data_IF_557825089567
#
_entry.id   IF_557825089567
#
_cell.length_a   1.000
_cell.length_b   1.000
_cell.length_c   1.000
_cell.angle_alpha   90.00
_cell.angle_beta   90.00
_cell.angle_gamma   90.00
#
_symmetry.space_group_name_H-M   'P 1'
#
loop_
_entity.id
_entity.type
_entity.pdbx_description
1 polymer ?
#
# COMPACT_ATOMS: atom_id res chain seq x y z
N UNK A 1 -12.14 17.00 41.19
CA UNK A 1 -12.40 18.07 40.56
C UNK A 1 -13.76 17.83 39.72
N UNK A 2 -15.25 18.64 39.38
CA UNK A 2 -16.01 18.98 38.97
C UNK A 2 -16.14 18.04 37.31
N UNK A 3 -16.30 17.19 36.75
CA UNK A 3 -16.33 16.77 35.37
C UNK A 3 -16.82 17.81 34.69
N UNK A 4 -16.73 18.03 33.76
CA UNK A 4 -17.02 19.48 33.10
C UNK A 4 -18.04 18.31 31.69
N UNK A 5 -19.29 18.77 31.88
CA UNK A 5 -20.14 18.39 31.10
C UNK A 5 -20.85 19.15 29.69
N UNK A 6 -20.53 18.84 28.60
CA UNK A 6 -21.15 19.26 27.63
C UNK A 6 -22.16 18.69 26.80
N UNK A 7 -23.26 18.87 26.23
CA UNK A 7 -24.52 18.43 25.58
C UNK A 7 -24.28 18.36 24.35
N UNK A 8 -24.46 18.26 23.35
CA UNK A 8 -24.84 18.53 21.84
C UNK A 8 -26.05 17.56 21.50
N UNK A 9 -26.45 18.15 20.27
CA UNK A 9 -27.23 17.45 18.77
C UNK A 9 -26.62 17.62 17.90
N UNK A 10 -26.51 16.13 17.33
CA UNK A 10 -25.81 15.76 15.92
C UNK A 10 -26.66 14.79 15.17
N UNK A 11 -27.13 15.27 13.97
CA UNK A 11 -27.81 14.56 13.07
C UNK A 11 -26.98 13.24 12.31
N UNK A 12 -26.55 11.84 12.19
CA UNK A 12 -25.81 10.59 11.44
C UNK A 12 -26.28 9.99 10.96
N UNK A 13 -25.79 9.13 9.87
CA UNK A 13 -26.48 8.25 9.16
C UNK A 13 -27.00 7.13 10.04
N UNK A 14 -28.11 6.40 10.27
CA UNK A 14 -28.26 5.76 11.19
C UNK A 14 -27.72 3.92 10.81
N UNK A 15 -28.04 3.86 9.53
CA UNK A 15 -26.91 2.71 9.35
C UNK A 15 -25.77 2.46 10.21
N UNK A 16 -25.00 3.88 9.54
CA UNK A 16 -23.13 3.82 9.98
C UNK A 16 -23.75 3.61 11.96
N UNK A 17 -24.43 4.44 12.36
CA UNK A 17 -24.40 4.25 13.71
C UNK A 17 -25.06 2.74 14.47
N UNK A 18 -25.72 2.35 13.50
CA UNK A 18 -25.87 1.12 14.18
C UNK A 18 -24.45 -0.35 14.45
N UNK A 19 -23.92 0.03 12.67
CA UNK A 19 -22.70 -0.63 12.93
C UNK A 19 -21.85 -0.53 13.48
N UNK A 20 -21.77 0.82 14.00
CA UNK A 20 -20.47 1.09 15.01
C UNK A 20 -20.76 0.62 16.34
N UNK A 21 -21.95 0.77 16.82
CA UNK A 21 -22.64 0.42 18.19
C UNK A 21 -22.04 -1.23 18.20
N UNK A 22 -22.44 -2.00 17.17
CA UNK A 22 -22.69 -3.16 16.96
C UNK A 22 -20.97 -3.79 17.27
N UNK A 23 -20.06 -2.73 16.16
CA UNK A 23 -18.21 -2.99 16.28
C UNK A 23 -17.82 -2.96 17.82
N UNK A 24 -18.13 -1.89 18.13
CA UNK A 24 -18.10 -0.88 19.38
C UNK A 24 -17.96 -2.28 20.76
N UNK A 25 -20.10 -2.82 21.00
CA UNK A 25 -19.86 -3.61 21.95
C UNK A 25 -19.06 -4.86 21.46
N UNK A 26 -18.66 -5.42 19.94
CA UNK A 26 -17.80 -6.79 20.22
C UNK A 26 -16.76 -6.59 20.79
N UNK A 27 -16.09 -5.65 19.75
CA UNK A 27 -14.49 -5.27 20.19
C UNK A 27 -14.24 -5.16 21.54
N UNK A 28 -15.28 -4.55 22.34
CA UNK A 28 -14.81 -4.44 23.80
C UNK A 28 -15.52 -5.67 24.63
N UNK A 29 -15.94 -6.35 24.13
CA UNK A 29 -16.51 -7.95 24.54
C UNK A 29 -14.92 -8.84 24.53
N UNK A 30 -14.45 -8.37 23.34
CA UNK A 30 -13.37 -9.13 22.88
C UNK A 30 -12.14 -8.93 23.11
N UNK A 31 -12.29 -7.34 23.87
CA UNK A 31 -10.75 -7.01 24.52
C UNK A 31 -9.96 -6.81 23.56
N UNK A 32 -10.40 -6.54 22.04
CA UNK A 32 -9.60 -5.36 21.25
C UNK A 32 -9.66 -4.15 21.38
N UNK A 33 -8.84 -3.41 21.61
CA UNK A 33 -8.23 -2.08 21.25
C UNK A 33 -9.20 -1.37 19.73
N UNK A 34 -9.37 -0.05 19.62
CA UNK A 34 -9.46 1.13 18.68
C UNK A 34 -8.47 0.88 18.06
N UNK A 35 -7.32 0.79 18.17
CA UNK A 35 -5.76 1.00 17.51
C UNK A 35 -5.35 -0.48 17.48
N UNK A 36 -5.48 -1.23 18.06
CA UNK A 36 -5.15 -2.90 17.93
C UNK A 36 -6.34 -3.32 16.34
N UNK A 37 -7.69 -2.77 16.79
CA UNK A 37 -8.88 -3.28 15.34
C UNK A 37 -8.17 -2.10 13.95
N UNK A 38 -7.89 -0.75 14.47
CA UNK A 38 -7.06 -0.01 13.50
C UNK A 38 -5.83 -0.41 12.82
N UNK A 39 -4.93 -1.11 13.24
CA UNK A 39 -3.79 -1.29 12.99
C UNK A 39 -3.95 -2.45 12.25
N UNK A 40 -4.85 -3.99 12.78
CA UNK A 40 -5.13 -5.30 11.51
C UNK A 40 -5.73 -4.74 10.07
N UNK A 41 -6.66 -3.40 10.11
CA UNK A 41 -7.56 -2.93 8.96
C UNK A 41 -6.58 -2.49 8.06
N UNK A 42 -5.10 -1.97 8.55
CA UNK A 42 -4.09 -1.30 8.17
C UNK A 42 -3.86 0.25 7.65
N UNK A 43 -4.86 0.53 8.44
CA UNK A 43 -5.58 1.88 8.49
C UNK A 43 -4.55 2.73 9.78
N UNK A 44 -5.01 4.83 9.60
CA UNK A 44 -4.39 4.92 10.55
C UNK A 44 -4.54 4.90 12.18
N UNK A 45 -3.22 5.19 12.93
CA UNK A 45 -3.74 4.58 14.47
C UNK A 45 -5.49 4.68 15.00
N UNK A 46 -5.97 5.43 15.07
CA UNK A 46 -6.81 6.35 15.26
C UNK A 46 -8.56 6.03 14.73
N UNK A 47 -8.03 5.06 13.10
CA UNK A 47 -9.26 4.98 12.33
C UNK A 47 -10.52 4.50 13.07
N UNK A 48 -10.82 3.76 13.97
CA UNK A 48 -12.03 2.95 14.74
C UNK A 48 -12.24 4.05 15.53
N UNK A 49 -10.98 4.29 16.58
CA UNK A 49 -11.81 5.45 17.43
C UNK A 49 -12.06 6.77 17.10
N UNK A 50 -11.87 6.96 15.51
CA UNK A 50 -12.60 8.48 15.18
C UNK A 50 -13.98 7.81 14.52
N UNK A 51 -13.98 7.13 14.07
CA UNK A 51 -15.54 6.21 13.21
C UNK A 51 -16.42 6.36 14.63
N UNK A 52 -15.87 5.67 16.47
CA UNK A 52 -16.54 5.89 16.84
C UNK A 52 -17.40 6.91 17.72
N UNK A 53 -16.99 8.39 17.21
CA UNK A 53 -16.75 9.61 17.59
C UNK A 53 -17.85 10.21 16.34
N UNK A 54 -18.94 10.94 16.77
CA UNK A 54 -20.31 10.52 16.20
C UNK A 54 -20.05 12.84 15.66
N UNK A 55 -18.98 12.94 16.14
CA UNK A 55 -17.94 14.64 15.64
C UNK A 55 -17.14 14.30 14.12
N UNK A 56 -16.85 13.38 14.06
CA UNK A 56 -16.12 12.95 13.47
C UNK A 56 -16.18 12.37 12.13
N UNK A 57 -15.82 12.87 10.91
CA UNK A 57 -16.59 12.92 9.27
C UNK A 57 -16.05 11.40 9.03
N UNK A 58 -15.20 10.51 9.59
CA UNK A 58 -14.63 9.16 9.43
C UNK A 58 -15.71 8.13 9.72
N UNK A 59 -16.22 7.22 8.31
CA UNK A 59 -17.19 6.17 8.19
C UNK A 59 -16.54 5.43 7.91
N UNK A 60 -16.91 4.26 8.44
CA UNK A 60 -16.65 2.99 7.73
C UNK A 60 -17.52 2.25 6.39
N UNK A 61 -16.42 2.15 5.45
CA UNK A 61 -16.76 1.46 4.41
C UNK A 61 -17.36 0.12 4.09
N UNK A 62 -17.48 -0.30 3.22
CA UNK A 62 -18.60 -1.48 3.05
C UNK A 62 -17.19 -2.62 2.53
N UNK A 63 -16.21 -2.47 2.33
CA UNK A 63 -14.54 -3.39 2.36
C UNK A 63 -14.22 -3.07 3.87
N UNK A 64 -14.37 -1.81 4.41
CA UNK A 64 -13.11 -1.93 6.01
C UNK A 64 -14.50 -2.87 7.25
N UNK A 65 -15.98 -2.43 6.77
CA UNK A 65 -17.10 -3.37 7.58
C UNK A 65 -16.60 -4.93 7.06
N UNK A 66 -16.40 -5.40 5.86
CA UNK A 66 -16.21 -6.72 5.85
C UNK A 66 -15.03 -7.06 6.67
N UNK A 67 -13.59 -6.64 6.82
CA UNK A 67 -12.54 -6.51 7.40
C UNK A 67 -12.86 -6.59 8.97
N UNK A 68 -13.50 -5.90 9.39
CA UNK A 68 -13.95 -5.62 11.02
C UNK A 68 -14.65 -6.99 11.14
N UNK A 69 -15.52 -7.17 10.33
CA UNK A 69 -16.05 -8.92 10.65
C UNK A 69 -14.73 -9.75 10.61
N UNK A 70 -14.53 -9.75 9.94
CA UNK A 70 -13.47 -10.96 9.85
C UNK A 70 -12.41 -10.82 11.66
N UNK A 71 -11.95 -9.47 11.72
CA UNK A 71 -11.14 -9.41 12.65
C UNK A 71 -11.79 -10.10 14.05
N UNK A 72 -13.38 -9.24 14.09
CA UNK A 72 -14.14 -9.84 15.40
C UNK A 72 -14.42 -11.10 15.43
N UNK A 73 -14.50 -12.02 14.13
CA UNK A 73 -15.23 -12.89 13.80
C UNK A 73 -16.72 -13.53 13.99
N UNK A 74 -17.13 -12.44 12.78
CA UNK A 74 -18.62 -12.20 12.61
C UNK A 74 -18.90 -13.17 11.91
N UNK A 75 -20.17 -14.00 12.15
CA UNK A 75 -20.89 -14.34 11.05
C UNK A 75 -21.65 -13.94 9.87
N UNK A 76 -22.50 -12.61 10.37
CA UNK A 76 -23.04 -11.95 10.25
C UNK A 76 -22.69 -10.37 10.07
N UNK A 77 -21.94 -10.02 9.60
CA UNK A 77 -21.48 -8.57 9.27
C UNK A 77 -21.98 -7.11 8.67
N UNK A 78 -23.19 -7.76 8.18
CA UNK A 78 -24.11 -6.68 8.19
C UNK A 78 -25.12 -6.95 8.88
N UNK A 79 -25.15 -6.41 9.98
CA UNK A 79 -26.26 -6.63 10.70
C UNK A 79 -27.87 -5.82 10.54
N UNK A 80 -28.46 -6.14 10.91
CA UNK A 80 -30.42 -5.76 10.50
C UNK A 80 -29.90 -4.08 10.88
N UNK A 81 -30.01 -2.96 9.44
CA UNK A 81 -30.35 -1.93 9.66
C UNK A 81 -31.57 -1.15 10.19
N UNK A 82 -31.41 -0.25 10.68
CA UNK A 82 -32.61 0.56 11.07
C UNK A 82 -33.17 1.05 9.53
N UNK A 83 -34.44 1.07 9.61
CA UNK A 83 -35.10 1.81 8.35
C UNK A 83 -34.63 3.47 7.79
N UNK A 84 -34.51 4.22 9.29
CA UNK A 84 -34.46 5.46 8.87
C UNK A 84 -32.63 5.82 8.03
N UNK A 85 -32.96 6.79 7.77
CA UNK A 85 -31.88 7.20 7.15
C UNK A 85 -30.99 8.24 8.06
N UNK A 86 -31.37 9.21 9.28
CA UNK A 86 -30.63 9.69 9.65
C UNK A 86 -31.39 9.38 11.01
N UNK A 87 -30.62 9.04 12.02
CA UNK A 87 -30.80 9.48 13.47
C UNK A 87 -30.38 10.98 14.13
N UNK A 88 -31.25 11.44 14.82
CA UNK A 88 -30.89 12.57 16.18
C UNK A 88 -30.16 11.53 16.84
N UNK A 89 -28.92 11.99 17.17
CA UNK A 89 -28.07 11.96 18.36
C UNK A 89 -27.91 13.27 19.49
N UNK A 90 -28.54 13.05 20.55
CA UNK A 90 -27.98 13.91 22.06
C UNK A 90 -26.61 13.07 22.59
N UNK A 91 -25.59 13.93 22.59
CA UNK A 91 -24.16 13.58 23.25
C UNK A 91 -23.75 14.22 24.29
N UNK A 92 -23.70 13.47 25.27
CA UNK A 92 -23.22 14.31 26.79
C UNK A 92 -21.90 13.47 26.93
N UNK A 93 -20.76 14.73 26.61
CA UNK A 93 -19.63 14.35 26.92
C UNK A 93 -18.97 14.63 28.45
N UNK A 94 -18.73 13.38 28.73
CA UNK A 94 -18.09 13.48 30.09
C UNK A 94 -16.65 13.44 30.26
N UNK A 95 -15.85 14.60 30.69
CA UNK A 95 -14.21 14.79 30.91
C UNK A 95 -13.94 13.73 32.03
N UNK A 96 -13.31 12.72 31.93
CA UNK A 96 -12.54 12.18 33.01
C UNK A 96 -11.69 12.50 33.55
N UNK A 97 -10.35 12.55 32.47
CA UNK A 97 -9.63 13.38 33.12
C UNK A 97 -8.55 14.18 31.78
N UNK A 98 -7.76 14.39 31.51
CA UNK A 98 -6.74 15.40 30.44
C UNK A 98 -7.01 14.57 29.06
N UNK A 99 -6.83 12.87 29.58
CA UNK A 99 -6.95 12.14 27.67
C UNK A 99 -8.43 11.18 27.77
N UNK A 100 -8.94 11.15 28.51
CA UNK A 100 -10.33 10.22 28.51
C UNK A 100 -11.41 10.72 28.65
N UNK A 101 -12.36 10.94 27.20
CA UNK A 101 -13.65 11.46 27.52
C UNK A 101 -14.57 9.95 27.65
N UNK A 102 -15.58 10.26 28.50
CA UNK A 102 -16.85 9.64 28.04
C UNK A 102 -17.62 10.19 27.55
N UNK A 103 -18.50 9.89 26.25
CA UNK A 103 -19.27 9.89 25.47
C UNK A 103 -20.28 8.87 25.73
N UNK A 104 -21.85 9.55 26.27
CA UNK A 104 -23.49 9.09 26.31
C UNK A 104 -23.86 9.54 25.31
N UNK A 105 -23.94 8.56 24.40
CA UNK A 105 -25.22 8.58 23.52
C UNK A 105 -26.49 8.41 23.14
N UNK A 106 -27.35 9.30 23.00
CA UNK A 106 -28.92 8.87 23.18
C UNK A 106 -29.90 9.19 21.61
N UNK A 107 -30.38 7.93 21.50
CA UNK A 107 -31.02 8.10 20.19
C UNK A 107 -32.22 8.93 20.18
N UNK A 108 -32.90 9.93 20.13
CA UNK A 108 -34.04 10.64 19.96
C UNK A 108 -34.80 9.50 19.10
N UNK A 109 -36.14 9.20 19.91
CA UNK A 109 -36.88 8.02 19.32
C UNK A 109 -38.26 9.02 19.54
N UNK A 110 -39.32 8.64 18.74
CA UNK A 110 -40.65 8.99 18.71
C UNK A 110 -41.11 8.37 20.09
N UNK A 111 -42.15 8.87 20.95
CA UNK A 111 -41.92 8.87 22.54
C UNK A 111 -42.28 7.49 23.09
N UNK A 112 -42.48 6.61 22.24
CA UNK A 112 -42.47 5.26 22.94
C UNK A 112 -41.90 3.68 22.73
N UNK A 113 -40.58 4.33 21.95
CA UNK A 113 -39.66 3.41 22.40
C UNK A 113 -38.28 3.57 23.13
N UNK A 114 -37.75 2.54 23.99
CA UNK A 114 -36.79 2.99 25.18
C UNK A 114 -35.74 3.34 24.30
N UNK A 115 -35.18 4.75 24.91
CA UNK A 115 -34.12 4.95 24.29
C UNK A 115 -32.97 4.11 24.05
N UNK A 116 -32.59 4.16 22.84
CA UNK A 116 -31.29 3.07 23.20
C UNK A 116 -30.23 4.44 23.52
N UNK A 117 -29.07 3.76 24.24
CA UNK A 117 -28.03 4.57 24.80
C UNK A 117 -26.82 3.57 24.13
N UNK A 118 -26.02 4.38 23.68
CA UNK A 118 -24.38 3.93 23.79
C UNK A 118 -23.56 5.10 24.13
N UNK A 119 -22.40 3.91 25.00
CA UNK A 119 -21.55 4.51 26.09
C UNK A 119 -20.13 4.47 25.79
N UNK A 120 -19.50 5.38 24.44
CA UNK A 120 -17.73 5.13 24.43
C UNK A 120 -16.99 6.34 25.10
N UNK A 121 -15.75 4.77 24.90
CA UNK A 121 -14.76 5.85 26.01
C UNK A 121 -13.81 6.19 24.98
N UNK A 122 -12.96 7.09 25.11
CA UNK A 122 -11.90 7.25 24.29
C UNK A 122 -10.83 6.40 24.95
N UNK A 123 -10.28 5.89 23.37
CA UNK A 123 -9.15 5.23 23.78
C UNK A 123 -8.03 5.86 23.14
N UNK A 124 -7.10 5.54 23.66
CA UNK A 124 -5.54 6.18 23.23
C UNK A 124 -5.33 4.64 22.76
N UNK A 125 -4.05 5.31 22.21
CA UNK A 125 -3.10 4.10 20.87
C UNK A 125 -2.65 3.00 21.50
N UNK A 126 -2.04 2.85 23.07
CA UNK A 126 -1.52 1.79 23.16
C UNK A 126 -2.18 1.61 24.61
N UNK A 127 -3.54 1.84 24.70
CA UNK A 127 -4.62 1.25 25.84
C UNK A 127 -4.89 -0.56 25.66
N UNK A 128 -4.57 -1.06 26.81
CA UNK A 128 -4.43 -3.11 27.10
C UNK A 128 -5.70 -3.19 27.49
N UNK A 129 -6.95 -3.37 26.55
CA UNK A 129 -7.79 -4.25 27.30
C UNK A 129 -7.89 -5.60 28.14
N UNK A 130 -8.41 -5.52 29.13
CA UNK A 130 -8.73 -7.11 29.38
C UNK A 130 -9.85 -7.57 28.26
N UNK A 131 -9.41 -8.78 28.30
CA UNK A 131 -9.51 -9.74 27.10
C UNK A 131 -10.03 -11.15 27.52
N UNK A 132 -10.95 -11.93 27.05
CA UNK A 132 -11.55 -13.41 27.22
C UNK A 132 -10.95 -14.31 26.03
N UNK A 133 -10.09 -13.81 24.79
CA UNK A 133 -9.55 -14.38 23.86
C UNK A 133 -7.91 -14.74 23.76
N UNK A 134 -7.64 -16.08 23.38
CA UNK A 134 -6.46 -16.74 23.90
C UNK A 134 -5.14 -15.60 23.57
N UNK A 135 -4.22 -14.96 25.02
CA UNK A 135 -3.10 -14.04 25.04
C UNK A 135 -1.89 -14.97 25.12
N UNK A 136 -1.00 -14.97 24.22
CA UNK A 136 -0.26 -16.17 23.47
C UNK A 136 1.07 -15.07 24.64
N UNK A 137 2.48 -15.89 24.48
CA UNK A 137 3.49 -14.74 24.90
C UNK A 137 4.41 -14.10 23.46
N UNK A 138 5.04 -13.28 23.72
CA UNK A 138 6.11 -12.43 23.12
C UNK A 138 7.05 -13.60 22.56
N UNK A 139 7.56 -13.88 23.42
CA UNK A 139 8.68 -14.62 22.42
C UNK A 139 8.00 -16.06 21.47
N UNK A 140 6.75 -17.07 22.29
CA UNK A 140 6.03 -17.60 21.06
C UNK A 140 5.45 -16.85 19.84
N UNK A 141 5.44 -15.67 19.91
CA UNK A 141 5.05 -15.03 18.31
C UNK A 141 5.69 -14.90 17.70
N UNK A 142 7.10 -14.21 18.36
CA UNK A 142 8.50 -14.11 17.57
C UNK A 142 9.06 -15.32 16.96
N UNK A 143 9.08 -16.44 17.42
CA UNK A 143 9.37 -18.05 16.92
C UNK A 143 8.55 -18.40 15.39
N UNK A 144 7.11 -18.07 15.91
CA UNK A 144 6.63 -18.49 15.13
C UNK A 144 6.48 -17.13 13.73
N UNK A 145 6.53 -15.88 14.06
CA UNK A 145 6.87 -14.75 13.15
C UNK A 145 8.47 -15.19 12.31
N UNK A 146 9.42 -15.39 12.66
CA UNK A 146 10.64 -16.16 11.93
C UNK A 146 10.42 -16.77 11.34
N UNK A 147 9.34 -18.39 11.54
CA UNK A 147 9.25 -19.50 11.01
C UNK A 147 8.76 -19.12 9.52
N UNK A 148 7.87 -18.11 9.53
CA UNK A 148 7.48 -17.77 8.37
C UNK A 148 7.75 -16.77 7.75
N UNK A 149 9.02 -15.90 8.34
CA UNK A 149 10.04 -15.27 7.57
C UNK A 149 10.92 -16.66 6.88
N UNK A 150 11.57 -17.21 7.02
CA UNK A 150 12.22 -18.60 6.59
C UNK A 150 11.99 -19.19 5.75
N UNK A 151 10.32 -19.24 5.92
CA UNK A 151 9.51 -19.95 4.96
C UNK A 151 8.80 -18.92 3.79
N UNK A 152 9.80 -17.77 4.08
CA UNK A 152 9.39 -17.03 1.94
C UNK A 152 8.28 -16.05 2.71
N UNK A 153 6.97 -16.25 3.47
CA UNK A 153 5.60 -15.67 3.78
C UNK A 153 5.80 -14.07 3.70
N UNK A 154 7.03 -13.74 3.61
CA UNK A 154 6.76 -12.02 3.33
C UNK A 154 7.73 -11.58 2.18
N UNK A 155 8.19 -12.78 1.40
CA UNK A 155 8.37 -12.46 0.36
C UNK A 155 7.32 -11.53 -0.50
N UNK A 156 5.77 -12.20 -0.34
CA UNK A 156 4.66 -11.61 -0.35
C UNK A 156 4.31 -10.41 0.21
N UNK A 157 3.98 -9.06 -0.13
CA UNK A 157 2.95 -8.21 0.90
C UNK A 157 2.37 -9.10 1.59
N UNK A 158 2.61 -8.53 2.51
CA UNK A 158 0.84 -9.35 3.53
C UNK A 158 0.16 -7.74 4.37
N UNK A 159 -1.54 -7.85 4.40
CA UNK A 159 -1.62 -6.79 4.84
C UNK A 159 -1.83 -7.38 6.47
N UNK A 160 -1.66 -6.92 7.84
CA UNK A 160 -1.53 -7.22 9.09
C UNK A 160 -2.77 -7.92 9.41
N UNK A 161 -3.76 -8.22 8.57
CA UNK A 161 -4.79 -8.83 9.14
C UNK A 161 -4.70 -10.18 8.57
N UNK A 162 -4.14 -10.40 6.99
CA UNK A 162 -3.78 -11.66 6.32
C UNK A 162 -2.60 -12.41 7.83
N UNK A 163 -1.75 -11.45 7.95
CA UNK A 163 -0.79 -12.24 9.18
C UNK A 163 -1.66 -12.79 10.40
N UNK A 164 -2.22 -11.86 10.45
CA UNK A 164 -3.34 -12.44 12.13
C UNK A 164 -4.29 -13.41 11.52
N UNK A 165 -4.73 -13.44 10.09
CA UNK A 165 -5.45 -14.88 10.20
C UNK A 165 -4.74 -16.12 10.07
N UNK A 166 -3.51 -15.66 9.42
CA UNK A 166 -2.42 -16.59 9.31
C UNK A 166 -2.13 -17.50 10.80
N UNK A 167 -1.99 -16.77 11.95
CA UNK A 167 -1.35 -16.80 13.11
C UNK A 167 -2.78 -17.49 13.34
N UNK A 168 -3.88 -17.21 13.44
CA UNK A 168 -5.19 -17.50 14.13
C UNK A 168 -5.55 -19.19 13.37
N UNK A 169 -5.01 -19.56 12.03
CA UNK A 169 -4.84 -20.64 11.72
C UNK A 169 -4.03 -21.76 11.91
N UNK A 170 -3.20 -21.36 13.04
CA UNK A 170 -1.89 -21.76 13.53
C UNK A 170 -2.15 -23.09 14.56
N UNK A 171 -2.61 -24.41 14.73
CA UNK A 171 -2.95 -25.26 16.05
C UNK A 171 -2.27 -24.47 17.31
N UNK A 172 -1.11 -23.86 18.17
CA UNK A 172 -0.28 -23.38 18.65
C UNK A 172 -1.02 -22.04 19.06
N UNK A 173 -1.97 -21.27 18.30
CA UNK A 173 -3.15 -19.96 18.61
C UNK A 173 -4.06 -20.36 18.66
N UNK A 174 -4.51 -20.99 17.30
CA UNK A 174 -6.22 -21.21 17.41
C UNK A 174 -6.58 -19.68 16.25
N UNK A 175 -8.16 -20.06 16.34
CA UNK A 175 -8.84 -18.62 16.01
C UNK A 175 -9.42 -18.02 16.81
N UNK A 176 -9.26 -18.63 18.77
CA UNK A 176 -9.49 -17.23 19.57
C UNK A 176 -7.80 -16.55 19.65
N UNK A 177 -7.02 -16.42 18.96
CA UNK A 177 -6.34 -15.69 19.38
C UNK A 177 -6.02 -14.29 19.20
N UNK A 178 -5.32 -13.69 20.46
CA UNK A 178 -5.46 -12.14 20.65
C UNK A 178 -4.54 -11.54 19.77
N UNK A 179 -4.50 -10.24 18.88
CA UNK A 179 -3.61 -9.20 17.64
C UNK A 179 -2.91 -9.02 18.74
N UNK A 180 -2.64 -8.66 20.09
CA UNK A 180 -2.08 -7.40 21.27
C UNK A 180 -0.07 -8.09 20.14
N UNK A 181 0.38 -8.97 20.94
CA UNK A 181 1.51 -9.35 20.70
C UNK A 181 2.35 -9.61 19.22
N UNK A 182 1.25 -9.81 18.55
CA UNK A 182 1.56 -9.97 17.09
C UNK A 182 1.60 -8.51 16.60
N UNK A 183 1.21 -7.86 16.67
CA UNK A 183 0.78 -6.52 16.65
C UNK A 183 2.17 -5.67 17.23
N UNK A 184 2.63 -6.19 18.31
CA UNK A 184 4.22 -5.30 18.83
C UNK A 184 5.08 -5.86 18.02
N UNK A 185 5.39 -7.69 17.93
CA UNK A 185 6.29 -8.03 16.70
C UNK A 185 6.50 -7.13 15.64
N UNK A 186 4.82 -6.96 14.90
CA UNK A 186 5.26 -6.93 13.28
C UNK A 186 5.90 -5.30 13.42
N UNK A 187 5.15 -4.58 14.92
CA UNK A 187 5.64 -3.31 15.23
C UNK A 187 7.34 -3.30 15.42
N UNK A 188 8.09 -3.97 16.03
CA UNK A 188 9.30 -4.59 16.41
C UNK A 188 10.14 -4.38 14.89
N UNK A 189 9.98 -5.14 13.69
CA UNK A 189 10.66 -5.45 12.48
C UNK A 189 10.32 -4.65 11.41
N UNK A 190 9.25 -3.39 11.86
CA UNK A 190 9.64 -2.50 10.67
C UNK A 190 10.52 -1.07 11.09
N UNK A 191 10.34 -1.12 12.71
CA UNK A 191 11.27 -0.11 13.19
C UNK A 191 12.13 0.07 13.39
N UNK A 192 13.15 0.85 12.60
CA UNK A 192 14.71 1.04 12.94
C UNK A 192 15.82 1.44 13.65
N UNK A 193 14.65 2.09 14.60
CA UNK A 193 15.16 2.09 15.88
C UNK A 193 15.08 0.64 16.79
N UNK A 194 14.69 0.22 16.57
CA UNK A 194 14.72 -1.59 17.64
C UNK A 194 15.90 -2.47 17.38
N UNK A 195 16.64 -1.84 15.85
CA UNK A 195 17.71 -2.35 15.95
C UNK A 195 17.85 -3.34 14.69
N UNK A 196 16.68 -4.05 14.15
CA UNK A 196 17.27 -4.78 12.75
C UNK A 196 15.45 -5.00 12.66
N UNK A 197 15.12 -3.90 11.69
CA UNK A 197 14.04 -3.81 10.56
C UNK A 197 14.37 -4.93 9.26
N UNK A 198 13.70 -5.43 9.27
CA UNK A 198 14.03 -6.95 7.90
C UNK A 198 12.28 -6.96 7.40
N UNK A 199 11.20 -6.06 7.75
CA UNK A 199 10.16 -5.47 6.79
C UNK A 199 10.11 -4.37 6.67
N UNK A 200 9.39 -4.01 5.22
CA UNK A 200 9.27 -2.84 4.80
C UNK A 200 7.49 -2.39 4.87
N UNK A 201 7.06 -1.24 5.11
CA UNK A 201 5.72 -0.94 5.00
C UNK A 201 5.20 0.30 4.75
N UNK A 202 5.97 0.94 3.93
CA UNK A 202 5.93 1.95 2.74
C UNK A 202 4.75 1.67 1.92
N UNK A 203 4.31 0.54 1.60
CA UNK A 203 3.33 0.91 0.63
C UNK A 203 2.04 0.78 1.06
N UNK A 204 1.22 1.02 0.47
CA UNK A 204 -0.53 0.37 0.61
C UNK A 204 -0.88 -0.76 -0.44
N UNK A 205 -2.26 -1.33 -0.24
CA UNK A 205 -3.27 -1.89 -1.35
C UNK A 205 -4.06 -0.99 -1.40
N UNK A 206 -4.71 -1.31 -3.12
CA UNK A 206 -5.90 -0.42 -3.69
C UNK A 206 -6.80 0.05 -2.90
N UNK A 207 -6.85 -0.79 -1.25
CA UNK A 207 -7.74 0.03 -0.09
C UNK A 207 -7.12 0.68 0.51
N UNK A 208 -6.18 1.13 0.15
CA UNK A 208 -5.03 2.22 1.40
C UNK A 208 -5.02 1.24 2.55
N UNK A 209 -4.72 -0.03 2.28
CA UNK A 209 -4.30 -0.99 3.39
C UNK A 209 -2.49 -0.69 3.48
N UNK A 210 -1.95 -0.80 4.81
CA UNK A 210 -0.66 -0.97 5.11
C UNK A 210 -0.31 -2.18 4.77
N UNK A 211 0.79 -2.31 3.55
CA UNK A 211 1.31 -3.55 3.96
C UNK A 211 2.79 -4.56 4.15
N UNK A 212 3.15 -5.45 4.37
CA UNK A 212 4.35 -5.75 4.53
C UNK A 212 4.89 -6.92 3.94
N UNK A 213 5.87 -6.27 4.08
CA UNK A 213 6.85 -7.85 2.90
C UNK A 213 8.53 -7.42 3.83
N UNK A 214 8.97 -8.30 3.21
CA UNK A 214 10.26 -8.34 3.04
C UNK A 214 11.08 -7.81 2.15
N UNK A 215 12.44 -6.72 1.81
CA UNK A 215 12.42 -6.10 0.74
C UNK A 215 13.82 -7.16 0.39
N UNK A 216 13.51 -7.42 -0.85
CA UNK A 216 14.75 -8.68 -1.54
C UNK A 216 15.81 -7.45 -1.15
N UNK A 217 16.93 -8.15 -1.26
CA UNK A 217 18.51 -7.81 -1.36
C UNK A 217 18.77 -9.33 -0.63
N UNK A 218 20.27 -9.05 -1.52
CA UNK A 218 21.05 -10.68 -1.92
C UNK A 218 22.33 -9.80 -2.29
N UNK A 219 23.52 -10.29 -1.60
CA UNK A 219 24.81 -10.37 -1.75
C UNK A 219 25.42 -10.49 -3.31
N UNK A 220 25.88 -9.74 -4.39
CA UNK A 220 26.33 -10.33 -5.55
C UNK A 220 27.08 -10.83 -5.28
N UNK A 221 27.43 -11.85 -6.26
CA UNK A 221 28.67 -12.28 -6.71
C UNK A 221 29.23 -12.25 -7.88
N UNK A 222 30.32 -11.84 -7.40
CA UNK A 222 31.06 -10.88 -8.20
C UNK A 222 32.08 -11.89 -9.27
N UNK A 223 32.04 -13.22 -9.20
CA UNK A 223 32.22 -14.33 -9.88
C UNK A 223 31.79 -14.86 -11.42
N UNK A 224 30.29 -14.21 -10.88
CA UNK A 224 29.01 -14.22 -11.80
C UNK A 224 28.83 -13.95 -13.19
N UNK A 225 29.17 -12.67 -13.62
CA UNK A 225 29.09 -12.11 -14.88
C UNK A 225 29.44 -10.50 -15.07
N UNK A 226 29.42 -9.88 -16.20
CA UNK A 226 29.93 -8.44 -16.52
C UNK A 226 29.21 -7.66 -15.61
N UNK A 227 28.53 -7.60 -15.29
CA UNK A 227 27.46 -6.74 -14.46
C UNK A 227 28.22 -6.61 -13.57
N UNK A 228 27.71 -8.06 -12.65
CA UNK A 228 28.31 -8.32 -11.11
C UNK A 228 29.90 -7.37 -11.50
N UNK A 229 30.70 -7.95 -11.61
CA UNK A 229 31.66 -7.16 -11.79
C UNK A 229 31.78 -5.83 -11.98
N UNK A 230 31.09 -5.40 -12.92
CA UNK A 230 31.10 -3.29 -13.05
C UNK A 230 30.56 -2.78 -11.41
N UNK A 231 29.56 -3.92 -10.97
CA UNK A 231 29.57 -3.28 -9.73
C UNK A 231 30.30 -3.39 -8.63
N UNK A 232 30.60 -4.39 -8.44
CA UNK A 232 32.02 -4.67 -7.53
C UNK A 232 33.55 -3.38 -7.56
N UNK A 233 33.54 -2.83 -8.94
CA UNK A 233 34.47 -1.84 -9.30
C UNK A 233 33.92 -0.64 -8.82
N UNK A 234 32.85 -0.25 -8.32
CA UNK A 234 32.38 0.79 -7.32
C UNK A 234 31.91 0.38 -6.18
N UNK A 235 32.83 -0.81 -5.28
CA UNK A 235 32.38 -1.60 -4.13
C UNK A 235 30.73 -1.33 -4.05
N UNK A 236 29.76 -1.65 -4.87
CA UNK A 236 28.42 -2.11 -4.40
C UNK A 236 28.73 -3.47 -4.02
N UNK A 237 28.06 -3.79 -3.26
CA UNK A 237 28.36 -5.91 -2.95
C UNK A 237 26.48 -6.09 -2.49
N UNK A 238 25.85 -5.23 -3.00
CA UNK A 238 24.37 -6.01 -2.79
C UNK A 238 23.32 -5.49 -3.92
N UNK A 239 22.22 -5.76 -3.76
CA UNK A 239 21.07 -5.84 -5.01
C UNK A 239 20.51 -4.32 -4.27
N UNK A 240 20.60 -4.22 -3.18
CA UNK A 240 19.56 -2.92 -2.73
C UNK A 240 20.91 -1.97 -3.51
N UNK A 241 22.02 -1.89 -2.60
CA UNK A 241 22.93 -0.79 -2.93
C UNK A 241 22.71 -0.64 -4.50
N UNK A 242 22.99 -1.83 -5.34
CA UNK A 242 23.35 -1.54 -6.79
C UNK A 242 21.84 -0.88 -7.43
N UNK A 243 20.99 -0.92 -6.89
CA UNK A 243 19.59 -1.13 -7.02
C UNK A 243 19.19 0.55 -6.28
N UNK A 244 19.83 0.99 -5.57
CA UNK A 244 19.58 2.26 -4.88
C UNK A 244 20.53 3.25 -5.97
N UNK A 245 21.86 3.03 -6.22
CA UNK A 245 22.81 3.42 -7.54
C UNK A 245 21.82 3.33 -8.25
N UNK A 246 21.39 2.65 -9.24
CA UNK A 246 20.68 2.94 -10.44
C UNK A 246 19.88 3.82 -10.37
N UNK A 247 18.65 3.96 -8.82
CA UNK A 247 17.79 4.47 -8.84
C UNK A 247 18.62 6.27 -8.97
N UNK A 248 19.60 6.25 -8.35
CA UNK A 248 20.18 7.84 -8.30
C UNK A 248 20.63 8.48 -9.72
N UNK A 249 21.24 7.64 -10.55
CA UNK A 249 21.43 7.81 -11.82
C UNK A 249 20.34 8.76 -12.34
N UNK A 250 20.74 10.10 -13.28
CA UNK A 250 20.34 10.95 -14.43
C UNK A 250 18.92 9.97 -15.04
N UNK A 251 18.15 10.26 -15.20
CA UNK A 251 17.02 10.14 -16.18
C UNK A 251 17.23 10.61 -17.69
N UNK A 252 18.03 10.20 -18.25
CA UNK A 252 18.46 10.28 -19.41
C UNK A 252 18.86 9.36 -20.46
N UNK A 253 18.17 9.34 -22.30
CA UNK A 253 18.84 8.43 -23.32
C UNK A 253 20.35 8.23 -22.82
N UNK A 254 21.07 6.59 -23.44
CA UNK A 254 22.03 6.69 -23.24
C UNK A 254 22.39 6.52 -24.66
N UNK A 255 23.87 6.87 -24.88
CA UNK A 255 24.33 6.55 -25.96
C UNK A 255 24.53 5.99 -27.36
N UNK A 256 24.66 4.72 -26.62
CA UNK A 256 24.10 3.22 -26.93
C UNK A 256 23.43 2.37 -26.25
N UNK A 257 21.94 2.63 -26.19
CA UNK A 257 20.89 1.63 -25.48
C UNK A 257 21.29 0.14 -25.50
N UNK A 258 21.97 -0.14 -26.57
CA UNK A 258 22.10 -1.84 -26.33
C UNK A 258 23.33 -2.28 -25.80
N UNK A 259 24.44 -1.45 -25.81
CA UNK A 259 25.00 -1.71 -24.82
C UNK A 259 25.07 -2.07 -23.50
N UNK A 260 25.46 -3.01 -22.92
CA UNK A 260 24.74 -3.74 -21.67
C UNK A 260 25.56 -3.10 -20.15
N UNK A 261 26.52 -2.35 -20.42
CA UNK A 261 27.06 -1.59 -19.45
C UNK A 261 26.85 0.16 -19.31
N UNK A 262 26.25 0.41 -20.35
CA UNK A 262 25.39 1.63 -20.68
C UNK A 262 25.48 2.62 -19.48
N UNK A 263 24.95 2.08 -18.64
CA UNK A 263 25.16 2.92 -17.19
C UNK A 263 25.56 3.72 -17.25
N UNK A 264 27.04 2.28 -17.06
CA UNK A 264 28.23 2.45 -15.80
C UNK A 264 28.94 3.79 -16.73
N UNK A 265 29.23 3.77 -18.14
CA UNK A 265 29.93 4.55 -19.10
C UNK A 265 28.61 5.80 -19.19
N UNK A 266 27.75 6.24 -19.42
CA UNK A 266 27.09 7.11 -19.64
C UNK A 266 26.40 7.78 -18.08
N UNK A 267 26.95 7.39 -16.91
CA UNK A 267 26.02 7.88 -15.62
C UNK A 267 25.14 8.48 -15.53
N UNK A 268 23.52 7.36 -16.80
CA UNK A 268 22.20 8.02 -16.66
C UNK A 268 21.77 6.94 -17.35
N UNK A 269 20.41 7.13 -17.32
CA UNK A 269 19.53 5.60 -17.93
C UNK A 269 18.30 6.34 -18.14
N UNK A 270 17.74 5.38 -19.07
CA UNK A 270 16.20 5.41 -18.85
C UNK A 270 15.35 4.82 -18.14
N UNK A 271 13.89 4.14 -18.25
CA UNK A 271 13.33 3.29 -16.94
C UNK A 271 13.65 1.61 -17.82
N UNK A 272 13.85 1.89 -18.89
CA UNK A 272 14.26 0.52 -19.52
C UNK A 272 15.75 -0.10 -19.58
N UNK A 273 16.72 1.03 -19.88
CA UNK A 273 18.01 0.44 -19.33
C UNK A 273 18.38 0.26 -18.04
N UNK A 274 18.26 1.25 -17.09
CA UNK A 274 18.36 1.11 -15.63
C UNK A 274 17.54 -0.43 -15.05
N UNK A 275 16.70 -0.67 -15.20
CA UNK A 275 15.13 -2.21 -15.22
C UNK A 275 16.13 -3.17 -15.79
N UNK A 276 16.68 -3.05 -17.06
CA UNK A 276 17.35 -3.89 -17.65
C UNK A 276 18.83 -4.70 -17.05
N UNK A 277 19.29 -3.24 -16.62
CA UNK A 277 20.45 -3.59 -15.80
C UNK A 277 20.76 -4.21 -14.60
N UNK A 278 19.02 -3.83 -13.79
CA UNK A 278 19.04 -4.86 -12.65
C UNK A 278 18.94 -6.19 -13.09
N UNK A 279 18.12 -6.19 -13.88
CA UNK A 279 17.49 -7.55 -14.11
C UNK A 279 18.86 -8.62 -14.59
N UNK A 280 19.65 -8.10 -15.26
CA UNK A 280 20.68 -9.23 -15.62
C UNK A 280 21.85 -9.17 -14.49
N UNK A 281 21.68 -8.30 -13.78
CA UNK A 281 22.06 -8.34 -12.54
C UNK A 281 21.60 -9.51 -11.37
N UNK A 282 20.43 -9.79 -11.59
CA UNK A 282 19.92 -10.71 -10.73
C UNK A 282 19.77 -11.97 -11.75
N UNK A 283 19.95 -11.77 -12.61
CA UNK A 283 20.36 -12.89 -13.86
C UNK A 283 21.40 -13.63 -13.81
N UNK A 284 22.41 -13.08 -13.41
CA UNK A 284 23.98 -13.65 -13.57
C UNK A 284 23.62 -14.17 -11.62
N UNK A 285 23.33 -13.38 -10.91
CA UNK A 285 23.40 -14.31 -9.39
C UNK A 285 22.35 -14.72 -9.29
N UNK A 286 21.60 -15.57 -10.08
CA UNK A 286 20.88 -16.87 -9.61
C UNK A 286 18.95 -15.79 -9.36
N UNK A 287 18.68 -15.29 -9.30
CA UNK A 287 17.24 -14.63 -8.73
C UNK A 287 16.14 -14.31 -9.86
N UNK A 288 15.52 -15.38 -10.10
CA UNK A 288 14.48 -15.67 -11.24
C UNK A 288 12.90 -14.56 -10.93
N UNK A 289 13.15 -14.52 -9.80
CA UNK A 289 11.72 -13.87 -9.02
C UNK A 289 11.71 -12.56 -9.42
N UNK A 290 13.14 -11.75 -9.59
CA UNK A 290 13.18 -10.86 -10.42
C UNK A 290 12.66 -10.76 -11.42
N UNK A 291 11.42 -10.13 -12.14
CA UNK A 291 11.10 -10.38 -13.30
C UNK A 291 10.85 -8.70 -13.72
N UNK A 292 11.63 -8.67 -15.39
CA UNK A 292 11.55 -7.56 -15.85
C UNK A 292 10.73 -7.29 -16.96
N UNK A 293 9.66 -6.51 -16.31
CA UNK A 293 8.17 -6.53 -16.64
C UNK A 293 8.24 -4.71 -17.56
N UNK A 294 7.11 -5.33 -18.55
CA UNK A 294 6.71 -3.89 -19.71
C UNK A 294 5.17 -3.29 -19.34
N UNK A 295 5.07 -2.79 -18.70
CA UNK A 295 3.84 -1.76 -18.37
C UNK A 295 2.69 -0.88 -19.44
N UNK A 296 1.86 -1.26 -19.72
CA UNK A 296 1.31 -0.34 -20.70
C UNK A 296 0.69 0.99 -19.85
N UNK A 297 0.23 2.05 -19.68
CA UNK A 297 -0.34 3.09 -18.64
C UNK A 297 -0.58 4.16 -19.20
N UNK A 298 -1.69 4.78 -18.68
CA UNK A 298 -1.91 6.51 -19.36
C UNK A 298 -1.44 7.75 -18.90
N UNK A 299 -0.48 7.78 -19.42
CA UNK A 299 0.05 9.47 -19.03
C UNK A 299 -1.27 10.46 -19.31
N UNK A 300 -1.46 11.19 -18.02
CA UNK A 300 -2.10 12.16 -18.05
C UNK A 300 -1.43 13.64 -17.02
N UNK A 301 -2.40 14.06 -17.02
CA UNK A 301 -2.07 16.05 -16.68
C UNK A 301 -1.86 15.41 -14.93
N UNK A 302 -2.60 14.80 -14.19
CA UNK A 302 -2.65 14.28 -13.29
C UNK A 302 -1.50 13.33 -12.32
N UNK A 303 -1.20 12.06 -13.28
CA UNK A 303 -0.37 10.90 -12.69
C UNK A 303 0.84 11.57 -12.96
N UNK A 304 1.06 12.11 -14.00
CA UNK A 304 2.26 13.12 -14.86
C UNK A 304 2.14 14.07 -15.09
N UNK A 305 2.06 15.03 -14.06
CA UNK A 305 1.99 16.63 -14.42
C UNK A 305 2.80 17.59 -15.35
N UNK A 306 4.21 17.08 -15.82
CA UNK A 306 5.16 17.56 -16.28
C UNK A 306 4.98 17.79 -18.29
N UNK A 307 3.71 16.83 -18.71
CA UNK A 307 3.19 16.75 -19.96
C UNK A 307 1.78 17.70 -20.17
N UNK A 308 1.29 18.05 -18.88
CA UNK A 308 0.46 18.57 -19.47
C UNK A 308 -0.41 19.59 -20.56
N UNK A 309 1.00 20.42 -20.88
CA UNK A 309 1.13 21.68 -21.91
C UNK A 309 1.63 20.99 -22.82
N UNK A 310 1.79 19.41 -23.13
CA UNK A 310 2.01 18.76 -24.15
C UNK A 310 0.49 18.22 -24.81
N UNK A 311 -0.23 17.51 -23.79
CA UNK A 311 -1.60 17.10 -23.68
C UNK A 311 -1.92 18.34 -24.37
N UNK A 312 -2.43 19.44 -23.77
CA UNK A 312 -3.48 20.93 -24.07
C UNK A 312 -2.74 21.14 -25.64
N UNK A 313 -1.71 21.15 -25.59
CA UNK A 313 -1.27 21.45 -27.26
C UNK A 313 -1.74 20.81 -28.15
N UNK A 314 -1.99 19.42 -28.08
CA UNK A 314 -2.62 18.34 -28.64
C UNK A 314 -3.99 17.77 -28.83
N UNK A 315 -4.68 18.61 -27.62
CA UNK A 315 -5.70 18.43 -27.46
C UNK A 315 -6.41 17.02 -27.19
N UNK A 316 -5.09 16.15 -26.32
CA UNK A 316 -5.31 15.14 -25.64
C UNK A 316 -5.92 14.71 -24.18
N UNK A 317 -6.71 14.20 -23.97
CA UNK A 317 -6.95 13.73 -22.09
C UNK A 317 -5.88 13.06 -21.53
N UNK A 318 -5.41 11.97 -22.56
CA UNK A 318 -4.59 10.90 -22.08
C UNK A 318 -3.32 10.56 -23.16
N UNK A 319 -2.37 9.86 -22.90
CA UNK A 319 -1.54 9.05 -23.82
C UNK A 319 -1.08 7.69 -23.17
N UNK A 320 -1.26 6.55 -23.77
CA UNK A 320 -0.45 5.24 -23.48
C UNK A 320 0.91 5.39 -23.50
N UNK A 321 1.31 5.09 -23.03
CA UNK A 321 3.21 4.93 -22.32
C UNK A 321 3.39 3.33 -22.04
N UNK A 322 4.68 3.23 -22.66
CA UNK A 322 5.02 1.65 -21.77
C UNK A 322 6.25 2.12 -20.83
N UNK A 323 6.50 1.56 -20.25
CA UNK A 323 7.01 1.69 -18.75
C UNK A 323 8.05 0.75 -18.41
N UNK A 324 9.27 0.80 -18.25
CA UNK A 324 10.00 -0.74 -17.66
C UNK A 324 10.00 -0.73 -16.00
N UNK A 325 9.79 -1.87 -15.46
CA UNK A 325 10.29 -2.19 -14.02
C UNK A 325 10.17 -3.62 -13.41
N UNK A 326 10.92 -4.01 -12.48
CA UNK A 326 11.00 -4.83 -11.61
C UNK A 326 9.62 -5.41 -11.18
N UNK A 327 8.92 -6.57 -11.42
CA UNK A 327 8.06 -7.09 -10.53
C UNK A 327 8.77 -8.37 -10.03
N UNK A 328 8.73 -8.25 -8.15
CA UNK A 328 8.74 -9.20 -7.05
C UNK A 328 7.85 -9.68 -6.58
N UNK A 329 7.81 -10.74 -6.89
CA UNK A 329 6.37 -12.32 -6.53
C UNK A 329 5.74 -11.02 -6.42
N UNK A 330 4.65 -10.27 -5.79
CA UNK A 330 3.23 -9.96 -5.98
C UNK A 330 3.26 -8.48 -6.17
N UNK A 331 4.90 -7.64 -6.25
CA UNK A 331 4.81 -5.89 -6.01
C UNK A 331 6.23 -5.59 -7.09
N UNK A 332 5.96 -4.60 -7.51
CA UNK A 332 6.00 -3.57 -8.30
C UNK A 332 7.63 -2.88 -7.85
N UNK A 333 8.83 -2.96 -8.08
CA UNK A 333 10.08 -2.17 -7.57
C UNK A 333 10.36 -1.60 -9.33
N UNK A 334 10.29 -0.06 -8.57
CA UNK A 334 10.93 0.44 -9.60
C UNK A 334 11.75 1.73 -9.33
N UNK A 335 12.92 1.83 -10.03
CA UNK A 335 14.03 2.57 -9.76
C UNK A 335 14.60 3.23 -10.83
N UNK A 336 13.49 4.09 -11.68
CA UNK A 336 13.64 5.17 -12.44
C UNK A 336 14.23 6.05 -11.87
N UNK A 337 14.23 6.56 -10.98
CA UNK A 337 14.51 7.87 -10.01
C UNK A 337 14.09 8.77 -10.28
N UNK A 338 12.45 8.85 -10.36
CA UNK A 338 11.70 10.44 -11.05
C UNK A 338 10.39 10.34 -9.81
N UNK A 339 10.38 9.60 -8.96
CA UNK A 339 9.41 9.64 -8.02
C UNK A 339 8.15 9.04 -8.51
N UNK A 340 8.02 7.46 -9.01
CA UNK A 340 6.69 6.58 -9.62
C UNK A 340 6.21 6.16 -7.98
N UNK A 341 5.49 6.15 -8.12
CA UNK A 341 4.54 5.43 -7.02
C UNK A 341 4.09 3.96 -7.29
N UNK A 342 4.44 3.35 -6.77
CA UNK A 342 4.36 2.07 -7.00
C UNK A 342 3.06 1.43 -7.06
N UNK A 343 2.62 1.78 -6.12
CA UNK A 343 1.05 1.35 -5.34
C UNK A 343 -0.17 2.39 -6.81
N UNK A 344 0.24 3.59 -7.15
CA UNK A 344 -0.53 4.17 -7.56
C UNK A 344 -0.64 3.62 -9.36
N UNK A 345 0.82 3.55 -9.83
CA UNK A 345 1.44 3.31 -10.62
C UNK A 345 0.19 1.87 -11.32
N UNK A 346 0.45 0.79 -10.56
CA UNK A 346 0.03 -0.57 -10.67
C UNK A 346 -1.64 -0.40 -10.59
N UNK A 347 -2.09 0.21 -10.27
CA UNK A 347 -3.63 0.68 -10.55
C UNK A 347 -3.97 1.64 -11.77
N UNK A 348 -3.08 1.85 -12.56
CA UNK A 348 -3.10 2.52 -13.64
C UNK A 348 -2.43 1.92 -15.14
N UNK A 349 -2.06 0.61 -14.51
CA UNK A 349 -1.68 -0.47 -15.93
C UNK A 349 -2.94 -1.11 -16.25
N UNK A 350 -2.87 -0.66 -17.58
CA UNK A 350 -3.89 -1.21 -18.44
C UNK A 350 -3.11 -2.83 -19.25
N UNK A 351 -1.82 -3.20 -19.36
CA UNK A 351 -1.51 -4.42 -20.30
C UNK A 351 -0.05 -4.34 -19.23
N UNK A 352 0.35 -5.56 -19.35
CA UNK A 352 1.79 -5.54 -19.05
C UNK A 352 2.17 -7.05 -19.25
N UNK A 353 3.00 -7.30 -19.81
CA UNK A 353 3.90 -8.43 -19.77
C UNK A 353 5.51 -8.75 -19.47
N UNK A 354 5.53 -9.96 -19.32
CA UNK A 354 7.34 -10.55 -18.66
C UNK A 354 8.10 -9.86 -20.18
N UNK A 355 9.42 -8.82 -20.15
CA UNK A 355 10.70 -9.51 -20.99
C UNK A 355 11.39 -10.00 -20.52
N UNK A 356 12.38 -10.57 -21.52
CA UNK A 356 13.62 -10.61 -21.38
C UNK A 356 14.38 -9.41 -21.49
N UNK A 357 15.75 -9.39 -20.83
CA UNK A 357 16.87 -8.41 -20.58
C UNK A 357 17.09 -8.40 -22.02
N UNK A 358 17.53 -9.02 -23.06
CA UNK A 358 18.23 -8.72 -24.37
C UNK A 358 17.48 -8.50 -25.63
N UNK A 359 16.28 -8.41 -25.01
CA UNK A 359 14.94 -8.22 -26.23
C UNK A 359 14.37 -6.82 -25.45
N UNK A 360 14.58 -6.31 -24.34
CA UNK A 360 13.88 -5.31 -23.95
C UNK A 360 13.81 -4.29 -25.11
N UNK A 361 14.79 -3.59 -25.64
CA UNK A 361 14.61 -2.34 -26.42
C UNK A 361 14.09 -2.33 -27.63
N UNK A 362 13.91 -3.98 -28.23
CA UNK A 362 13.04 -3.45 -29.75
C UNK A 362 11.36 -4.11 -28.79
N UNK A 363 11.30 -5.11 -28.26
CA UNK A 363 10.41 -5.57 -28.20
C UNK A 363 9.29 -4.35 -27.51
N UNK A 364 10.01 -3.34 -26.22
CA UNK A 364 9.43 -1.88 -26.19
C UNK A 364 8.63 -1.57 -26.73
N UNK A 365 9.39 -0.94 -28.27
CA UNK A 365 9.14 -0.13 -29.34
C UNK A 365 7.83 -0.99 -30.20
N UNK A 366 8.30 -2.40 -30.34
CA UNK A 366 6.77 -3.11 -31.16
C UNK A 366 5.90 -3.12 -30.54
N UNK A 367 5.76 -3.67 -28.81
CA UNK A 367 4.70 -3.69 -28.02
C UNK A 367 3.98 -2.48 -28.03
N UNK A 368 4.81 -1.33 -27.69
CA UNK A 368 4.19 -0.11 -27.47
C UNK A 368 3.66 0.53 -28.62
N UNK A 369 4.08 0.13 -30.30
CA UNK A 369 3.68 0.56 -31.44
C UNK A 369 2.26 -0.35 -31.49
N UNK A 370 2.15 -1.64 -31.26
CA UNK A 370 1.29 -2.38 -31.57
C UNK A 370 -0.03 -2.22 -30.65
N UNK A 371 0.05 -1.41 -29.34
CA UNK A 371 -0.55 -1.06 -28.21
C UNK A 371 -1.37 0.15 -29.38
N UNK A 372 -0.51 1.67 -29.58
CA UNK A 372 -1.01 2.48 -29.91
C UNK A 372 -1.98 2.59 -30.90
N UNK A 373 -1.66 1.33 -31.88
CA UNK A 373 -2.44 1.27 -33.37
C UNK A 373 -4.24 0.55 -32.51
N UNK A 374 -3.96 -0.48 -31.94
CA UNK A 374 -5.35 -0.44 -31.25
C UNK A 374 -5.75 0.59 -30.69
N UNK A 375 -5.33 1.10 -29.44
CA UNK A 375 -5.99 2.37 -29.19
C UNK A 375 -5.96 3.29 -29.95
N UNK A 376 -5.60 3.94 -31.39
CA UNK A 376 -6.07 4.82 -31.91
C UNK A 376 -7.66 4.10 -32.60
N UNK A 377 -7.35 3.29 -33.28
CA UNK A 377 -8.54 2.17 -34.07
C UNK A 377 -9.64 2.46 -33.34
N UNK A 378 -9.38 2.08 -31.45
CA UNK A 378 -10.49 2.51 -30.47
C UNK A 378 -11.53 3.44 -30.22
N UNK A 379 -10.36 4.30 -30.10
CA UNK A 379 -10.74 5.88 -29.62
C UNK A 379 -10.88 6.68 -30.43
N UNK A 380 -10.70 6.42 -32.01
CA UNK A 380 -11.19 7.05 -32.74
C UNK A 380 -9.95 8.82 -33.02
N UNK A 381 -8.85 8.33 -32.22
CA UNK A 381 -7.92 9.40 -31.98
C UNK A 381 -7.59 9.77 -33.71
N UNK A 382 -7.40 11.31 -33.82
CA UNK A 382 -7.40 12.16 -35.20
C UNK A 382 -5.72 12.28 -35.28
N UNK A 383 -4.61 11.34 -34.81
CA UNK A 383 -3.33 11.54 -35.40
C UNK A 383 -3.45 9.91 -35.68
N UNK A 384 -2.28 10.12 -36.55
CA UNK A 384 -1.52 8.89 -37.04
C UNK A 384 -0.29 8.33 -36.17
N UNK A 385 -0.21 6.87 -36.20
CA UNK A 385 0.50 6.29 -35.46
C UNK A 385 2.32 6.89 -34.90
N UNK A 386 2.52 8.01 -36.18
CA UNK A 386 3.82 8.55 -36.38
C UNK A 386 3.15 9.83 -35.53
N UNK A 387 2.49 10.60 -35.96
CA UNK A 387 2.39 11.37 -35.33
C UNK A 387 2.14 11.74 -33.63
N UNK A 388 1.39 10.34 -32.97
CA UNK A 388 1.63 10.15 -31.80
C UNK A 388 2.83 9.75 -30.94
N UNK A 389 3.60 8.64 -31.89
CA UNK A 389 4.92 8.54 -31.46
C UNK A 389 5.68 10.14 -31.10
N UNK A 390 5.37 11.00 -32.15
CA UNK A 390 6.18 12.43 -32.14
C UNK A 390 5.54 12.83 -31.11
N UNK A 391 4.44 12.89 -30.80
CA UNK A 391 3.92 13.55 -29.40
C UNK A 391 4.11 12.94 -28.13
N UNK A 392 4.68 11.73 -28.17
CA UNK A 392 4.79 11.07 -26.85
C UNK A 392 6.40 11.31 -26.81
N UNK A 393 7.38 10.96 -27.81
CA UNK A 393 8.62 12.11 -27.27
C UNK A 393 8.48 13.43 -26.99
N UNK A 394 7.74 14.48 -27.32
CA UNK A 394 7.43 15.64 -26.72
C UNK A 394 7.10 15.24 -24.81
N UNK A 395 6.33 14.36 -24.45
CA UNK A 395 5.81 13.79 -23.46
C UNK A 395 7.19 13.72 -22.85
N UNK A 396 8.03 12.62 -23.06
CA UNK A 396 8.92 12.29 -22.66
C UNK A 396 10.31 13.49 -22.14
N UNK A 397 10.38 14.26 -23.25
CA UNK A 397 11.48 15.41 -22.95
C UNK A 397 10.75 16.61 -22.07
N UNK A 398 9.48 16.42 -21.59
CA UNK A 398 9.01 17.16 -20.76
C UNK A 398 9.55 16.91 -19.04
N UNK A 399 8.73 15.18 -19.29
CA UNK A 399 9.69 14.71 -17.51
C UNK A 399 11.03 14.91 -17.23
N UNK A 400 11.81 14.26 -18.39
CA UNK A 400 13.51 14.57 -18.59
C UNK A 400 14.01 15.70 -17.79
N UNK A 401 13.38 17.62 -18.42
CA UNK A 401 13.75 18.52 -17.90
C UNK A 401 13.37 18.69 -16.48
N UNK A 402 12.54 18.01 -16.37
CA UNK A 402 12.08 18.33 -15.18
C UNK A 402 12.68 17.78 -13.62
N UNK A 403 12.95 16.54 -14.26
CA UNK A 403 14.20 15.48 -13.28
C UNK A 403 15.83 15.77 -13.39
N UNK A 404 16.02 17.02 -14.12
CA UNK A 404 17.56 17.54 -13.92
C UNK A 404 17.45 18.73 -13.53
N UNK A 405 16.43 19.34 -12.32
CA UNK A 405 16.36 20.23 -11.77
C UNK A 405 15.89 19.91 -10.42
#
# INVERSE_FOLDING_TARGET
>A
MANKKSKHLVTFPAFSFDKIALYYKIRKEKGISAFECSFLLGKHNFFIRDTENPFKPTLIDPEDSAQIGKILLLEDYNPPVTPLDLYKLNVEEIKIDRKRIKRVITIESDHNLPNKYLEIFTEEKEDELETPLFLSTSPEVQTAFRELLEQGYFNHTRTALEIFDTFRAMDQFGPNFHPRYLIQNIRYFVNKKSGEPILDNSRTNLFSRRLFFEPIDFTIDQAKGEVSNSFDALGINSFGEAADWVSALNYRRNSDKNNPLCLFEDNCGTCSTKHVLLKRLADENGHPELQLMLGIFYMTAKNTPAIKDVLKKYNLKYIPEAHSYIRAYNYILDYTGIGINETKFELELRAEVEIQADQATDSKVSYHKDYLTTWIDKNGVSYSLDELWKIREECIKAITRRSAK
#
